data_IF_377317054014
#
_entry.id   IF_377317054014
#
_cell.length_a   1.000
_cell.length_b   1.000
_cell.length_c   1.000
_cell.angle_alpha   90.00
_cell.angle_beta   90.00
_cell.angle_gamma   90.00
#
_symmetry.space_group_name_H-M   'P 1'
#
loop_
_entity.id
_entity.type
_entity.pdbx_description
1 polymer ?
#
# COMPACT_ATOMS: atom_id res chain seq x y z
N UNK A 1 5.31 -2.98 -1.77
CA UNK A 1 6.39 -3.90 -1.63
C UNK A 1 6.08 -4.76 -2.04
N UNK A 2 5.99 -5.03 -3.14
CA UNK A 2 5.92 -6.45 -3.49
C UNK A 2 7.04 -7.81 -3.15
N UNK A 3 6.36 -8.84 -2.99
CA UNK A 3 7.05 -9.90 -2.51
C UNK A 3 6.70 -11.20 -1.73
N UNK A 4 6.74 -12.23 -1.54
CA UNK A 4 5.81 -13.47 -0.83
C UNK A 4 6.73 -12.57 0.41
N UNK A 5 5.08 -12.65 1.28
CA UNK A 5 5.12 -12.32 3.15
C UNK A 5 6.38 -13.01 3.77
N UNK A 6 6.55 -14.36 3.20
CA UNK A 6 7.31 -15.17 4.17
C UNK A 6 8.75 -15.59 3.10
N UNK A 7 8.88 -15.19 2.45
CA UNK A 7 10.49 -14.81 1.72
C UNK A 7 11.28 -13.78 2.87
N UNK A 8 12.92 -14.12 3.31
CA UNK A 8 13.81 -13.37 3.89
C UNK A 8 14.42 -12.11 2.95
N UNK A 9 13.98 -12.00 1.54
CA UNK A 9 14.44 -11.29 0.52
C UNK A 9 13.40 -10.25 -0.04
N UNK A 10 13.62 -8.59 0.14
CA UNK A 10 12.93 -7.87 -0.36
C UNK A 10 13.35 -6.95 -1.85
N UNK A 11 12.04 -7.22 -2.77
CA UNK A 11 12.43 -6.67 -3.91
C UNK A 11 13.74 -5.49 -4.32
N UNK A 12 13.46 -4.55 -3.21
CA UNK A 12 14.38 -3.17 -2.88
C UNK A 12 15.53 -3.61 -2.83
N UNK A 13 16.21 -4.69 -1.94
CA UNK A 13 17.46 -5.49 -1.66
C UNK A 13 17.96 -5.56 -2.98
N UNK A 14 17.47 -5.37 -4.13
CA UNK A 14 18.55 -5.32 -5.58
C UNK A 14 19.08 -3.82 -5.60
N UNK A 15 19.02 -2.69 -5.19
CA UNK A 15 19.13 -1.81 -5.15
C UNK A 15 20.34 -1.42 -4.37
N UNK A 16 20.52 -2.24 -3.67
CA UNK A 16 21.82 -2.09 -2.68
C UNK A 16 23.10 -3.31 -3.34
N UNK A 17 22.92 -4.03 -4.52
CA UNK A 17 24.05 -4.31 -5.67
C UNK A 17 23.91 -3.70 -6.77
N UNK A 18 22.84 -3.12 -7.00
CA UNK A 18 22.67 -2.02 -8.60
C UNK A 18 22.52 -0.67 -8.34
N UNK A 19 22.78 0.35 -9.03
CA UNK A 19 22.48 1.40 -9.06
C UNK A 19 21.09 0.96 -9.91
N UNK A 20 20.31 1.76 -10.03
CA UNK A 20 18.67 2.04 -10.94
C UNK A 20 19.10 3.19 -12.06
N UNK A 21 19.74 4.11 -11.31
CA UNK A 21 20.44 5.38 -12.06
C UNK A 21 21.24 5.28 -13.30
N UNK A 22 21.98 4.17 -12.77
CA UNK A 22 23.10 4.26 -14.08
C UNK A 22 22.66 3.42 -15.36
N UNK A 23 21.13 2.97 -15.08
CA UNK A 23 19.98 2.32 -15.96
C UNK A 23 19.13 3.19 -16.89
N UNK A 24 19.39 4.42 -16.41
CA UNK A 24 18.83 5.58 -16.92
C UNK A 24 17.38 5.63 -15.92
N UNK A 25 17.00 5.32 -14.72
CA UNK A 25 15.89 4.83 -14.18
C UNK A 25 15.84 6.24 -12.98
N UNK A 26 15.09 7.09 -13.32
CA UNK A 26 15.16 8.66 -12.87
C UNK A 26 14.64 8.63 -11.20
N UNK A 27 14.26 7.60 -10.77
CA UNK A 27 13.94 7.17 -9.43
C UNK A 27 12.97 5.51 -9.28
N UNK A 28 12.99 5.12 -7.97
CA UNK A 28 12.45 4.30 -7.25
C UNK A 28 11.63 5.07 -6.27
N UNK A 29 10.04 5.15 -6.28
CA UNK A 29 9.59 5.46 -5.72
C UNK A 29 9.60 5.23 -4.18
N UNK A 30 9.97 3.91 -3.76
CA UNK A 30 9.89 3.78 -2.39
C UNK A 30 11.13 4.13 -1.66
N UNK A 31 12.11 4.83 -2.69
CA UNK A 31 13.51 4.80 -1.93
C UNK A 31 13.80 6.26 -1.91
N UNK A 32 13.01 6.74 -3.60
CA UNK A 32 13.57 8.70 -3.46
C UNK A 32 12.35 9.02 -3.47
N UNK A 33 11.18 8.74 -2.49
CA UNK A 33 9.94 9.47 -2.38
C UNK A 33 10.39 10.23 -0.47
N UNK A 34 9.96 11.39 -0.43
CA UNK A 34 10.22 11.63 0.83
C UNK A 34 8.97 11.34 1.80
N UNK A 35 8.30 10.83 2.68
CA UNK A 35 7.34 10.42 3.33
C UNK A 35 7.00 11.30 4.54
N UNK A 36 8.00 12.10 4.62
CA UNK A 36 7.65 13.18 5.28
C UNK A 36 6.59 13.97 5.01
N UNK A 37 6.97 14.50 3.36
CA UNK A 37 5.93 15.47 2.75
C UNK A 37 4.92 14.88 2.17
N UNK A 38 5.07 13.03 1.63
CA UNK A 38 4.60 12.42 1.24
C UNK A 38 3.32 11.89 1.55
N UNK A 39 2.12 11.41 1.52
CA UNK A 39 1.04 10.53 2.24
C UNK A 39 1.11 9.38 1.36
N UNK A 40 1.43 8.32 1.68
CA UNK A 40 1.41 7.08 1.00
C UNK A 40 -0.33 5.98 1.18
N UNK A 41 -0.60 5.63 0.10
CA UNK A 41 -1.86 5.18 -0.14
C UNK A 41 -1.84 3.24 -0.96
N UNK A 42 -2.59 2.43 -0.62
CA UNK A 42 -2.35 1.50 -1.18
C UNK A 42 -3.75 0.32 -0.94
N UNK A 43 -4.12 0.29 -2.15
CA UNK A 43 -4.88 -0.67 -2.28
C UNK A 43 -4.76 -2.40 -1.76
N UNK A 44 -3.74 -2.45 -1.09
CA UNK A 44 -2.79 -3.80 -0.28
C UNK A 44 -4.45 -4.15 0.17
N UNK A 45 -4.86 -5.59 -0.44
CA UNK A 45 -5.99 -5.87 0.62
C UNK A 45 -7.60 -5.60 0.47
N UNK A 46 -7.66 -5.27 -0.67
CA UNK A 46 -8.67 -4.22 -1.11
C UNK A 46 -9.34 -3.30 0.10
N UNK A 47 -8.51 -2.27 0.50
CA UNK A 47 -8.96 -1.27 1.31
C UNK A 47 -7.56 -0.81 1.67
N UNK A 48 -7.70 0.48 2.22
CA UNK A 48 -7.18 1.90 2.39
C UNK A 48 -6.50 1.53 3.65
N UNK A 49 -6.36 1.29 4.65
CA UNK A 49 -6.43 0.98 5.71
C UNK A 49 -5.39 -0.52 5.37
N UNK A 50 -5.12 -0.48 4.79
CA UNK A 50 -3.78 -2.67 4.36
C UNK A 50 -3.10 -2.19 5.44
N UNK A 51 -1.94 -1.26 6.35
CA UNK A 51 -1.29 -1.05 7.34
C UNK A 51 -1.21 -2.19 8.61
N UNK A 52 -2.63 -2.41 8.98
CA UNK A 52 -3.25 -3.60 9.99
C UNK A 52 -3.12 -4.64 9.65
N UNK A 53 -2.84 -5.39 8.45
CA UNK A 53 -2.44 -6.52 7.85
C UNK A 53 -1.82 -6.85 6.73
N UNK A 54 -0.96 -5.58 6.44
CA UNK A 54 0.34 -5.74 5.48
C UNK A 54 0.99 -6.22 6.24
N UNK A 55 2.26 -7.19 6.20
CA UNK A 55 3.65 -7.67 6.11
C UNK A 55 4.35 -7.02 5.84
N UNK A 56 4.64 -6.25 4.61
CA UNK A 56 5.72 -6.00 3.92
C UNK A 56 5.64 -4.20 3.37
N UNK A 57 4.07 -4.23 2.91
CA UNK A 57 3.31 -2.82 1.96
C UNK A 57 3.11 -1.78 3.32
N UNK A 58 3.75 -1.30 4.05
CA UNK A 58 3.67 -0.67 4.91
C UNK A 58 5.09 0.35 5.09
N UNK A 59 4.64 1.77 5.44
CA UNK A 59 5.87 3.07 5.70
C UNK A 59 6.00 2.99 7.11
N UNK A 60 6.51 2.41 8.17
CA UNK A 60 5.98 2.22 9.91
C UNK A 60 6.56 3.55 10.37
N UNK A 61 7.81 4.02 9.62
CA UNK A 61 7.82 5.28 10.96
C UNK A 61 6.56 6.64 10.33
N UNK A 62 6.15 6.89 9.15
CA UNK A 62 5.06 8.09 8.88
C UNK A 62 3.61 7.15 9.54
N UNK A 63 3.34 6.08 9.92
CA UNK A 63 2.08 5.96 9.97
C UNK A 63 1.27 6.56 11.36
N UNK A 64 1.79 6.28 12.10
CA UNK A 64 1.93 6.54 13.67
C UNK A 64 1.15 8.10 13.61
N UNK A 65 2.18 9.10 12.33
CA UNK A 65 1.64 10.57 12.20
C UNK A 65 0.33 10.83 11.43
N UNK A 66 0.26 9.54 10.27
CA UNK A 66 -1.03 9.75 9.13
C UNK A 66 -2.03 9.47 10.56
N UNK A 67 -2.29 8.33 11.46
CA UNK A 67 -3.00 7.84 12.15
C UNK A 67 -3.70 9.61 13.14
N UNK A 68 -2.73 9.78 14.02
CA UNK A 68 -2.86 11.46 14.66
C UNK A 68 -3.36 12.32 13.78
N UNK A 69 -3.06 12.57 12.64
CA UNK A 69 -3.66 13.60 11.83
C UNK A 69 -5.07 12.93 10.85
N UNK A 70 -5.87 12.40 11.18
CA UNK A 70 -6.86 11.88 10.75
C UNK A 70 -6.55 11.15 9.36
N UNK A 71 -5.61 10.90 9.05
CA UNK A 71 -5.52 10.19 7.40
C UNK A 71 -5.48 8.71 7.34
N UNK A 72 -6.87 8.30 7.98
CA UNK A 72 -7.10 6.87 7.73
C UNK A 72 -8.07 6.36 6.72
N UNK A 73 -7.84 5.75 6.28
CA UNK A 73 -9.00 5.31 4.94
C UNK A 73 -9.50 3.98 5.11
N UNK A 74 -10.77 3.88 5.26
CA UNK A 74 -11.08 2.39 5.06
C UNK A 74 -11.19 1.91 3.74
N UNK A 75 -12.20 2.75 3.10
CA UNK A 75 -12.74 2.37 1.75
C UNK A 75 -12.58 3.50 0.65
N UNK A 76 -12.96 3.43 -0.46
CA UNK A 76 -12.75 4.34 -1.83
C UNK A 76 -13.50 5.91 -1.58
N UNK A 77 -14.49 5.71 -0.66
CA UNK A 77 -15.75 6.33 -0.22
C UNK A 77 -15.21 7.40 0.45
N UNK A 78 -14.29 6.30 1.29
CA UNK A 78 -13.68 7.47 2.50
C UNK A 78 -13.21 8.80 1.64
N UNK A 79 -11.95 7.95 0.69
CA UNK A 79 -10.77 9.15 0.03
C UNK A 79 -11.40 10.26 -0.27
N UNK A 80 -12.78 9.86 -1.29
CA UNK A 80 -13.53 10.53 -2.43
C UNK A 80 -14.26 11.93 -0.99
N UNK A 81 -14.50 11.26 -0.06
CA UNK A 81 -15.06 12.67 0.89
C UNK A 81 -13.72 13.26 1.29
N UNK A 82 -12.76 12.88 1.60
CA UNK A 82 -11.97 13.61 2.33
C UNK A 82 -11.31 14.74 1.14
N UNK A 83 -11.59 13.80 -0.51
CA UNK A 83 -11.15 14.80 -1.38
C UNK A 83 -12.33 15.94 -1.36
N UNK A 84 -13.61 15.92 -1.37
CA UNK A 84 -14.89 16.46 -1.38
C UNK A 84 -14.42 18.07 -0.27
N UNK A 85 -14.04 17.31 0.77
CA UNK A 85 -13.91 18.39 2.37
C UNK A 85 -12.50 18.95 2.18
N UNK A 86 -11.52 18.84 1.20
CA UNK A 86 -10.29 19.08 1.48
C UNK A 86 -9.59 19.15 2.68
N UNK A 87 -9.54 17.97 3.25
CA UNK A 87 -9.03 17.07 4.12
C UNK A 87 -7.23 15.92 3.77
N UNK A 88 -7.30 15.81 2.36
CA UNK A 88 -6.52 15.45 1.72
C UNK A 88 -5.33 16.03 1.42
N UNK A 89 -3.99 15.65 1.68
CA UNK A 89 -2.66 16.36 1.43
C UNK A 89 -2.62 16.75 -0.19
N UNK A 90 -1.70 17.48 -0.46
CA UNK A 90 -1.49 17.97 -1.85
C UNK A 90 -0.46 16.77 -1.82
N UNK A 91 0.56 16.23 -1.67
CA UNK A 91 1.38 15.08 -2.47
C UNK A 91 0.79 13.92 -1.24
N UNK A 92 0.34 13.00 -2.65
CA UNK A 92 -0.25 11.80 -2.18
C UNK A 92 0.58 10.80 -2.90
N UNK A 93 1.20 9.34 -2.57
CA UNK A 93 1.23 8.52 -3.30
C UNK A 93 0.55 7.57 -3.29
N UNK A 94 -0.05 6.80 -4.70
CA UNK A 94 -1.10 5.97 -4.19
C UNK A 94 -0.41 4.84 -5.04
N UNK A 95 -0.50 3.57 -4.59
CA UNK A 95 -0.15 2.32 -5.12
C UNK A 95 -1.54 1.44 -5.69
N UNK A 96 -1.63 1.08 -6.66
CA UNK A 96 -3.03 0.35 -7.67
C UNK A 96 -2.46 -1.28 -7.79
N UNK A 97 -3.34 -2.34 -7.37
CA UNK A 97 -3.38 -3.57 -7.92
C UNK A 97 -4.06 -3.59 -8.86
N UNK A 98 -3.99 -3.76 -10.63
CA UNK A 98 -5.08 -3.55 -11.27
C UNK A 98 -6.05 -5.04 -11.16
N UNK A 99 -5.94 -5.68 -10.96
CA UNK A 99 -6.79 -7.32 -10.91
C UNK A 99 -8.31 -6.79 -9.78
N UNK A 100 -7.13 -5.94 -8.95
CA UNK A 100 -8.51 -5.71 -7.67
C UNK A 100 -9.70 -4.37 -8.31
N UNK A 101 -9.14 -4.16 -9.97
CA UNK A 101 -10.02 -3.06 -10.68
C UNK A 101 -10.34 -3.37 -11.80
N UNK A 102 -10.97 -4.84 -12.04
CA UNK A 102 -11.52 -5.34 -13.36
C UNK A 102 -12.21 -5.11 -13.08
N UNK A 103 -12.61 -4.56 -14.84
CA UNK A 103 -14.16 -3.94 -15.14
C UNK A 103 -15.42 -5.13 -15.44
N UNK A 104 -14.67 -6.57 -15.98
CA UNK A 104 -15.23 -7.50 -15.71
C UNK A 104 -16.14 -8.29 -14.25
N UNK A 105 -17.34 -8.40 -14.21
CA UNK A 105 -18.05 -8.78 -12.73
C UNK A 105 -17.23 -9.81 -11.93
N UNK A 106 -16.90 -11.13 -13.05
CA UNK A 106 -16.52 -12.53 -12.53
C UNK A 106 -15.30 -12.08 -11.98
N UNK A 107 -13.72 -12.02 -12.79
CA UNK A 107 -12.62 -12.18 -11.75
C UNK A 107 -12.78 -10.67 -10.65
N UNK A 108 -13.29 -10.13 -11.01
CA UNK A 108 -13.76 -8.80 -9.71
C UNK A 108 -14.26 -9.06 -8.70
N UNK A 109 -15.60 -9.81 -8.61
CA UNK A 109 -15.89 -11.18 -7.46
C UNK A 109 -15.36 -12.42 -7.04
N UNK A 110 -14.47 -12.54 -7.77
CA UNK A 110 -13.65 -13.88 -7.49
C UNK A 110 -12.38 -12.91 -6.72
N UNK A 111 -11.73 -12.07 -6.95
CA UNK A 111 -10.81 -11.24 -6.18
C UNK A 111 -11.65 -10.85 -5.07
N UNK A 112 -12.59 -9.89 -5.03
CA UNK A 112 -13.40 -9.65 -4.04
C UNK A 112 -13.03 -10.56 -2.67
N UNK A 113 -13.79 -11.95 -3.25
CA UNK A 113 -13.96 -13.16 -2.15
C UNK A 113 -12.38 -13.56 -1.47
N UNK A 114 -11.93 -13.94 -2.46
CA UNK A 114 -10.48 -14.83 -2.08
C UNK A 114 -9.63 -13.66 -1.20
N UNK A 115 -9.26 -12.52 -1.67
CA UNK A 115 -8.98 -11.50 -0.43
C UNK A 115 -9.79 -11.02 0.87
N UNK A 116 -10.83 -11.19 0.93
CA UNK A 116 -11.97 -11.51 2.17
C UNK A 116 -10.75 -12.41 2.85
N UNK A 117 -11.07 -13.73 2.08
CA UNK A 117 -10.22 -15.16 2.67
C UNK A 117 -8.43 -14.73 3.14
N UNK A 118 -7.91 -14.08 2.20
CA UNK A 118 -6.54 -13.97 2.67
C UNK A 118 -6.02 -12.86 3.72
N UNK A 119 -7.23 -11.70 4.27
CA UNK A 119 -6.87 -11.02 4.89
C UNK A 119 -7.17 -11.58 6.34
N UNK A 120 -8.37 -12.44 6.41
CA UNK A 120 -8.03 -13.35 8.09
C UNK A 120 -6.88 -14.01 8.11
N UNK A 121 -6.63 -14.84 7.33
CA UNK A 121 -4.58 -15.35 7.51
C UNK A 121 -4.17 -14.13 7.84
N UNK A 122 -4.14 -13.04 6.94
CA UNK A 122 -3.22 -12.23 6.91
C UNK A 122 -2.95 -11.61 8.35
N UNK A 123 -4.19 -11.03 9.25
CA UNK A 123 -4.17 -10.76 10.23
C UNK A 123 -3.93 -11.83 11.33
N UNK A 124 -4.52 -13.13 10.75
CA UNK A 124 -3.37 -13.90 12.09
C UNK A 124 -2.22 -13.88 12.53
N UNK A 125 -1.67 -13.97 11.26
CA UNK A 125 -0.16 -13.56 10.85
C UNK A 125 0.27 -12.56 11.61
N UNK A 126 0.11 -11.68 11.77
CA UNK A 126 0.24 -10.71 12.44
C UNK A 126 0.31 -10.20 13.57
N UNK A 127 -1.12 -11.29 14.50
CA UNK A 127 -1.00 -11.43 15.71
C UNK A 127 -0.20 -12.00 16.31
N UNK A 128 0.26 -13.33 15.83
CA UNK A 128 0.99 -14.16 16.30
C UNK A 128 2.41 -14.15 15.73
N UNK A 129 3.16 -13.22 15.21
CA UNK A 129 3.93 -13.15 14.79
C UNK A 129 4.93 -11.83 16.49
#
# INVERSE_FOLDING_TARGET
>A
MHGSPFSPWYSKDLWQHYDYRSLGIIGEPYLDIDFNDFFYLTDTGRRWDGYKVSLRDKIPVHQERWISQGLVFRSTKDIIKAANEGRLPDKIMMTFHPQRWNDAFVPWAKELLLQKVKNVVKRGLVLFK
#
